data_IF_709776183985
#
_entry.id   IF_709776183985
#
_cell.length_a   1.000
_cell.length_b   1.000
_cell.length_c   1.000
_cell.angle_alpha   90.00
_cell.angle_beta   90.00
_cell.angle_gamma   90.00
#
_symmetry.space_group_name_H-M   'P 1'
#
loop_
_entity.id
_entity.type
_entity.pdbx_description
1 polymer ?
#
# COMPACT_ATOMS: atom_id res chain seq x y z
N UNK A 1 16.87 15.76 -20.61
CA UNK A 1 16.06 16.75 -20.39
C UNK A 1 15.95 17.60 -22.11
N UNK A 2 15.21 17.38 -22.90
CA UNK A 2 15.42 17.68 -24.63
C UNK A 2 13.90 18.91 -24.30
N UNK A 3 13.56 19.16 -23.78
CA UNK A 3 12.44 20.81 -23.95
C UNK A 3 12.77 21.20 -22.25
N UNK A 4 13.90 20.89 -21.66
CA UNK A 4 13.60 21.65 -20.25
C UNK A 4 14.68 22.95 -20.19
N UNK A 5 14.18 24.24 -20.87
CA UNK A 5 15.04 25.37 -20.95
C UNK A 5 14.80 26.37 -19.99
N UNK A 6 13.79 25.87 -19.17
CA UNK A 6 13.51 27.12 -18.04
C UNK A 6 13.61 26.61 -16.39
N UNK A 7 14.44 26.53 -15.97
CA UNK A 7 14.56 26.31 -14.25
C UNK A 7 13.37 25.84 -13.57
N UNK A 8 12.52 24.66 -12.91
CA UNK A 8 12.04 25.01 -12.00
C UNK A 8 10.66 25.43 -11.59
N UNK A 9 10.25 25.98 -12.99
CA UNK A 9 8.46 26.57 -12.48
C UNK A 9 7.42 25.33 -13.10
N UNK A 10 6.72 25.44 -12.27
CA UNK A 10 5.90 24.35 -11.96
C UNK A 10 4.50 25.30 -12.70
N UNK A 11 4.40 24.73 -13.82
CA UNK A 11 3.34 24.78 -14.73
C UNK A 11 2.49 23.86 -14.21
N UNK A 12 0.93 24.68 -13.51
CA UNK A 12 0.04 24.22 -13.46
C UNK A 12 -0.49 23.26 -14.93
N UNK A 13 -1.65 22.23 -15.52
CA UNK A 13 -1.47 22.35 -16.57
C UNK A 13 -3.09 21.37 -15.79
N UNK A 14 -4.80 21.62 -16.64
CA UNK A 14 -5.49 20.51 -15.93
C UNK A 14 -5.36 19.10 -16.43
N UNK A 15 -4.53 19.19 -17.76
CA UNK A 15 -4.22 17.87 -17.71
C UNK A 15 -2.56 17.42 -18.18
N UNK A 16 -1.55 17.38 -17.12
CA UNK A 16 -0.20 17.36 -17.21
C UNK A 16 0.15 16.04 -18.08
N UNK A 17 1.15 16.05 -18.89
CA UNK A 17 1.79 14.41 -19.59
C UNK A 17 1.62 13.77 -18.67
N UNK A 18 1.14 12.36 -18.51
CA UNK A 18 1.85 11.26 -17.40
C UNK A 18 3.47 11.02 -17.31
N UNK A 19 3.95 10.79 -16.63
CA UNK A 19 5.34 10.38 -16.63
C UNK A 19 5.65 9.39 -17.32
N UNK A 20 5.01 8.01 -17.02
CA UNK A 20 4.52 7.18 -17.60
C UNK A 20 3.37 6.15 -17.77
N UNK A 21 3.33 4.86 -18.68
CA UNK A 21 2.02 4.33 -18.92
C UNK A 21 2.44 3.09 -18.98
N UNK A 22 1.16 2.17 -18.04
CA UNK A 22 1.40 1.39 -18.03
C UNK A 22 0.09 0.30 -17.69
N UNK A 23 -0.08 -1.31 -17.45
CA UNK A 23 -1.44 -1.72 -17.43
C UNK A 23 -1.23 -2.77 -16.29
N UNK A 24 -2.70 -3.16 -15.67
CA UNK A 24 -2.27 -4.19 -14.58
C UNK A 24 -3.67 -4.68 -14.68
N UNK A 25 -3.61 -6.44 -13.84
CA UNK A 25 -4.62 -7.08 -14.05
C UNK A 25 -5.16 -7.47 -12.77
N UNK A 26 -6.14 -7.87 -12.24
CA UNK A 26 -6.59 -8.61 -11.08
C UNK A 26 -7.33 -10.37 -11.65
N UNK A 27 -6.77 -10.95 -10.93
CA UNK A 27 -7.63 -12.42 -11.00
C UNK A 27 -7.73 -12.52 -9.71
N UNK A 28 -8.98 -13.27 -9.19
CA UNK A 28 -9.58 -14.31 -8.09
C UNK A 28 -10.36 -15.13 -8.21
N UNK A 29 -10.44 -15.91 -7.31
CA UNK A 29 -10.85 -17.08 -7.44
C UNK A 29 -12.29 -17.45 -5.98
N UNK A 30 -13.29 -17.81 -5.87
CA UNK A 30 -13.86 -17.87 -4.95
C UNK A 30 -14.70 -19.13 -5.27
N UNK A 31 -14.63 -20.13 -3.74
CA UNK A 31 -15.85 -21.25 -4.12
C UNK A 31 -16.30 -21.02 -2.82
N UNK A 32 -18.04 -21.50 -2.61
CA UNK A 32 -18.42 -21.56 -1.53
C UNK A 32 -18.69 -23.28 -1.30
N UNK A 33 -18.58 -23.31 -0.40
CA UNK A 33 -18.57 -25.47 -0.02
C UNK A 33 -20.08 -25.39 1.01
N UNK A 34 -20.83 -25.84 0.59
CA UNK A 34 -22.42 -25.60 1.71
C UNK A 34 -22.61 -24.11 1.47
N UNK A 35 -23.34 -24.21 2.74
CA UNK A 35 -24.15 -23.00 3.31
C UNK A 35 -23.01 -22.41 4.42
N UNK A 36 -21.76 -23.08 4.68
CA UNK A 36 -20.89 -22.45 5.83
C UNK A 36 -19.89 -21.98 5.33
N UNK A 37 -18.80 -23.12 4.32
CA UNK A 37 -17.35 -22.67 4.31
C UNK A 37 -17.33 -21.72 2.81
N UNK A 38 -16.45 -20.68 3.02
CA UNK A 38 -16.30 -19.95 1.76
C UNK A 38 -14.33 -19.98 1.33
N UNK A 39 -13.73 -20.32 0.78
CA UNK A 39 -12.55 -20.43 0.13
C UNK A 39 -12.18 -19.35 -1.16
N UNK A 40 -11.02 -18.36 -0.76
CA UNK A 40 -11.01 -17.56 -1.90
C UNK A 40 -9.43 -17.48 -2.15
N UNK A 41 -9.04 -16.92 -3.35
CA UNK A 41 -7.62 -16.48 -3.50
C UNK A 41 -7.43 -15.65 -4.32
N UNK A 42 -6.79 -14.77 -4.32
CA UNK A 42 -6.72 -13.71 -5.43
C UNK A 42 -5.11 -13.35 -5.67
N UNK A 43 -4.71 -12.74 -6.82
CA UNK A 43 -3.40 -12.14 -7.11
C UNK A 43 -4.18 -10.90 -7.89
N UNK A 44 -3.32 -9.84 -7.31
CA UNK A 44 -3.67 -8.28 -7.48
C UNK A 44 -2.17 -7.31 -7.99
N UNK A 45 -2.50 -6.65 -8.94
CA UNK A 45 -1.76 -6.15 -9.36
C UNK A 45 -0.71 -6.52 -10.21
N UNK A 46 -0.78 -7.14 -11.24
CA UNK A 46 0.13 -8.33 -12.28
C UNK A 46 0.15 -7.37 -13.31
N UNK A 47 1.50 -6.44 -13.60
CA UNK A 47 1.56 -6.02 -14.51
C UNK A 47 3.05 -4.90 -14.20
N UNK A 48 2.98 -3.61 -15.06
CA UNK A 48 4.19 -3.18 -15.38
C UNK A 48 3.76 -1.53 -15.40
N UNK A 49 4.25 -0.21 -15.23
CA UNK A 49 4.92 0.47 -15.42
C UNK A 49 6.20 0.99 -16.27
N UNK A 50 5.66 1.59 -17.33
CA UNK A 50 7.06 1.84 -18.05
C UNK A 50 6.97 3.45 -18.31
N UNK A 51 8.26 3.72 -17.81
CA UNK A 51 8.72 5.13 -17.35
C UNK A 51 9.40 6.03 -19.09
N UNK A 52 8.80 6.67 -19.52
CA UNK A 52 9.57 7.34 -20.81
C UNK A 52 9.23 8.85 -20.86
N UNK A 53 8.91 9.55 -19.66
CA UNK A 53 8.63 10.89 -19.32
C UNK A 53 9.28 11.69 -18.57
N UNK A 54 10.28 12.23 -18.79
CA UNK A 54 10.89 13.02 -17.50
C UNK A 54 11.88 12.33 -16.61
N UNK A 55 11.97 11.06 -16.95
CA UNK A 55 12.78 10.29 -15.94
C UNK A 55 14.13 10.67 -15.98
N UNK A 56 15.03 10.41 -14.70
CA UNK A 56 16.02 10.65 -14.31
C UNK A 56 16.57 9.51 -14.06
N UNK A 57 17.89 8.30 -14.84
CA UNK A 57 18.80 7.65 -14.21
C UNK A 57 20.35 8.07 -12.91
N UNK A 58 20.29 8.03 -11.79
CA UNK A 58 21.59 8.76 -11.80
C UNK A 58 22.17 7.04 -11.62
N UNK A 59 23.22 7.19 -12.18
CA UNK A 59 24.30 6.08 -11.95
C UNK A 59 25.39 6.66 -11.08
N UNK A 60 25.18 5.90 -9.91
CA UNK A 60 26.39 5.98 -8.58
C UNK A 60 27.79 5.00 -9.48
N UNK A 61 28.63 5.59 -10.16
CA UNK A 61 29.47 4.51 -10.45
C UNK A 61 31.05 4.57 -9.81
N UNK A 62 30.93 5.63 -9.02
CA UNK A 62 32.34 5.25 -8.12
C UNK A 62 32.02 5.51 -6.42
N UNK A 63 33.12 4.67 -5.71
CA UNK A 63 32.60 4.08 -4.14
C UNK A 63 33.40 5.97 -3.43
N UNK A 64 32.41 6.88 -2.81
CA UNK A 64 32.89 7.66 -2.02
C UNK A 64 33.00 7.27 -0.85
N UNK A 65 34.38 7.57 -0.19
CA UNK A 65 34.78 7.57 1.27
C UNK A 65 35.57 8.89 2.06
N UNK A 66 34.48 9.50 2.57
CA UNK A 66 34.20 10.51 3.57
C UNK A 66 35.72 10.33 4.55
N UNK A 67 36.30 10.66 4.98
CA UNK A 67 37.11 10.84 6.10
C UNK A 67 37.34 12.18 6.76
N UNK A 68 36.69 12.43 8.08
CA UNK A 68 36.56 13.99 8.73
C UNK A 68 35.26 14.80 8.12
N UNK A 69 34.27 15.14 8.68
CA UNK A 69 32.81 14.96 8.41
C UNK A 69 32.49 16.71 9.26
N UNK A 70 33.42 17.80 8.09
CA UNK A 70 33.74 19.18 8.68
C UNK A 70 33.83 19.91 7.69
N UNK A 71 32.80 19.44 6.26
CA UNK A 71 32.78 20.57 5.29
C UNK A 71 32.11 21.67 5.04
N UNK A 72 32.88 22.64 5.43
CA UNK A 72 31.88 23.91 4.96
C UNK A 72 32.18 24.40 3.93
N UNK A 73 31.11 25.41 3.66
CA UNK A 73 30.58 25.81 2.11
C UNK A 73 32.45 26.43 1.10
N UNK A 74 33.98 26.77 1.90
CA UNK A 74 34.74 26.95 1.62
C UNK A 74 35.93 25.80 1.53
N UNK A 75 35.00 24.56 1.26
CA UNK A 75 35.93 23.63 1.42
C UNK A 75 35.62 23.20 -0.42
N UNK A 76 36.92 23.35 -0.98
CA UNK A 76 36.84 22.78 -2.25
C UNK A 76 36.59 21.38 -2.75
N UNK A 77 36.10 20.75 -1.98
CA UNK A 77 35.33 19.33 -2.09
C UNK A 77 34.26 19.37 -1.62
N UNK A 78 33.38 20.17 -1.69
CA UNK A 78 32.33 20.59 -0.79
C UNK A 78 31.11 20.47 -2.02
N UNK A 79 31.22 21.23 -2.85
CA UNK A 79 30.78 21.68 -4.40
C UNK A 79 30.86 20.14 -4.90
N UNK A 80 31.92 19.74 -5.26
CA UNK A 80 32.04 18.28 -5.24
C UNK A 80 31.34 17.07 -4.58
N UNK A 81 31.20 17.25 -3.24
CA UNK A 81 30.06 16.48 -2.59
C UNK A 81 28.72 16.78 -2.53
N UNK A 82 27.82 17.99 -3.22
CA UNK A 82 27.47 18.89 -3.91
C UNK A 82 27.03 18.50 -4.62
N UNK A 83 27.82 17.93 -6.23
CA UNK A 83 27.52 17.79 -7.35
C UNK A 83 27.36 16.17 -7.68
N UNK A 84 27.80 15.41 -6.71
CA UNK A 84 27.89 14.07 -6.81
C UNK A 84 26.96 13.74 -6.11
N UNK A 85 26.19 13.69 -5.23
CA UNK A 85 25.04 13.82 -4.56
C UNK A 85 24.04 14.52 -4.94
N UNK A 86 23.78 15.53 -5.97
CA UNK A 86 23.26 16.07 -7.26
C UNK A 86 22.95 15.24 -8.13
N UNK A 87 23.95 14.32 -8.55
CA UNK A 87 24.02 13.37 -9.56
C UNK A 87 24.50 14.14 -11.10
N UNK A 88 24.63 15.57 -10.74
CA UNK A 88 24.81 16.41 -12.54
C UNK A 88 24.94 15.62 -13.39
N UNK A 89 26.67 14.98 -13.23
CA UNK A 89 27.30 14.19 -13.86
C UNK A 89 26.80 12.79 -14.35
N UNK A 90 26.13 12.52 -13.99
CA UNK A 90 25.47 10.71 -14.21
C UNK A 90 24.44 10.97 -14.96
N UNK A 91 23.59 12.17 -14.77
CA UNK A 91 21.81 11.65 -15.08
C UNK A 91 21.72 11.48 -16.84
N UNK A 92 21.33 10.04 -17.11
CA UNK A 92 20.45 10.22 -18.10
C UNK A 92 19.12 10.90 -18.46
N UNK A 93 18.84 11.47 -19.17
CA UNK A 93 17.47 11.98 -19.05
C UNK A 93 16.66 11.61 -20.16
N UNK A 94 17.19 10.54 -20.81
CA UNK A 94 16.54 9.86 -21.95
C UNK A 94 16.37 8.25 -21.63
N UNK A 95 16.60 7.69 -20.74
CA UNK A 95 16.47 6.33 -20.43
C UNK A 95 15.52 6.38 -19.68
N UNK A 96 14.43 5.45 -20.66
CA UNK A 96 13.22 4.38 -20.44
C UNK A 96 13.33 3.81 -19.63
N UNK A 97 12.49 3.65 -18.58
CA UNK A 97 12.91 2.38 -17.34
C UNK A 97 11.43 1.91 -17.10
N UNK A 98 11.47 0.49 -16.41
CA UNK A 98 10.50 -0.15 -16.19
C UNK A 98 10.56 -0.52 -14.75
N UNK A 99 8.65 -0.18 -14.41
CA UNK A 99 9.08 -0.47 -12.82
C UNK A 99 8.01 -1.59 -12.50
N UNK A 100 7.73 -2.59 -11.82
CA UNK A 100 6.42 -4.19 -11.72
C UNK A 100 5.65 -2.87 -11.23
N UNK A 101 4.23 -3.63 -11.02
CA UNK A 101 3.26 -3.17 -10.17
C UNK A 101 3.55 -4.17 -8.64
N UNK A 102 3.03 -3.32 -7.68
CA UNK A 102 3.01 -4.09 -6.40
C UNK A 102 2.35 -5.39 -6.12
N UNK A 103 2.46 -6.08 -7.41
CA UNK A 103 1.75 -7.42 -7.18
C UNK A 103 1.61 -8.05 -5.72
N UNK A 104 0.30 -8.67 -5.71
CA UNK A 104 0.25 -8.72 -3.81
C UNK A 104 -0.76 -10.46 -4.41
N UNK A 105 -0.53 -12.01 -3.45
CA UNK A 105 -1.00 -13.05 -3.42
C UNK A 105 -2.12 -12.64 -2.47
N UNK A 106 -3.40 -13.03 -2.08
CA UNK A 106 -4.59 -13.40 -0.98
C UNK A 106 -4.77 -14.69 -1.00
N UNK A 107 -4.75 -15.07 -0.03
CA UNK A 107 -6.16 -16.16 0.42
C UNK A 107 -6.67 -16.07 1.61
N UNK A 108 -7.61 -16.53 1.51
CA UNK A 108 -8.99 -16.54 2.74
C UNK A 108 -9.86 -17.85 3.08
N UNK A 109 -9.86 -18.27 4.24
CA UNK A 109 -10.87 -19.33 4.24
C UNK A 109 -11.76 -18.60 5.56
N UNK A 110 -13.35 -18.09 5.13
CA UNK A 110 -14.05 -18.31 5.89
C UNK A 110 -15.31 -19.11 6.54
N UNK A 111 -15.82 -19.67 7.58
CA UNK A 111 -16.19 -20.20 8.41
C UNK A 111 -17.77 -19.70 8.90
N UNK A 112 -18.98 -20.38 8.83
CA UNK A 112 -20.13 -19.54 9.40
C UNK A 112 -21.00 -20.98 9.93
N UNK A 113 -20.91 -21.03 10.78
CA UNK A 113 -21.36 -22.23 11.54
C UNK A 113 -23.20 -21.58 11.73
N UNK A 114 -23.34 -20.48 11.79
CA UNK A 114 -24.79 -19.77 12.05
C UNK A 114 -24.52 -18.86 11.10
N UNK A 115 -26.54 -18.05 11.24
CA UNK A 115 -26.04 -16.80 10.89
C UNK A 115 -25.67 -15.66 11.38
N UNK A 116 -25.68 -15.91 12.57
CA UNK A 116 -25.26 -14.93 13.55
C UNK A 116 -23.77 -14.87 13.71
N UNK A 117 -23.21 -15.65 13.50
CA UNK A 117 -21.37 -15.71 13.84
C UNK A 117 -20.61 -16.12 12.67
N UNK A 118 -19.85 -16.04 12.56
CA UNK A 118 -18.62 -15.77 11.16
C UNK A 118 -17.31 -15.79 11.74
N UNK A 119 -16.64 -16.27 11.14
CA UNK A 119 -14.53 -16.14 11.50
C UNK A 119 -14.41 -16.42 10.23
N UNK A 120 -12.94 -15.65 10.24
CA UNK A 120 -11.94 -15.69 8.98
C UNK A 120 -10.66 -15.98 9.04
N UNK A 121 -10.17 -16.47 8.20
CA UNK A 121 -8.49 -16.38 8.28
C UNK A 121 -8.14 -16.32 7.02
N UNK A 122 -6.94 -14.91 6.80
CA UNK A 122 -6.95 -14.46 5.60
C UNK A 122 -5.12 -14.32 5.42
N UNK A 123 -4.58 -14.91 4.53
CA UNK A 123 -3.11 -14.88 4.55
C UNK A 123 -2.74 -14.20 3.36
N UNK A 124 -2.15 -12.84 2.88
CA UNK A 124 -1.49 -11.63 2.28
C UNK A 124 -0.28 -12.01 2.13
N UNK A 125 0.41 -11.64 0.81
CA UNK A 125 1.93 -11.58 0.68
C UNK A 125 2.25 -10.72 -0.38
N UNK A 126 3.31 -9.64 -0.33
CA UNK A 126 3.59 -8.86 -1.71
C UNK A 126 4.53 -9.71 -2.10
N UNK A 127 5.01 -9.64 -3.01
CA UNK A 127 5.98 -10.54 -4.34
C UNK A 127 7.22 -9.55 -4.92
N UNK A 128 6.99 -8.21 -4.31
CA UNK A 128 8.30 -7.40 -4.55
C UNK A 128 7.95 -6.12 -3.48
N UNK A 129 9.39 -5.88 -3.75
CA UNK A 129 9.42 -4.28 -2.55
C UNK A 129 9.48 -3.07 -3.45
N UNK A 130 8.18 -2.69 -3.81
CA UNK A 130 7.55 -1.75 -4.41
C UNK A 130 6.56 -0.73 -3.35
N UNK A 131 6.64 0.44 -3.74
CA UNK A 131 5.88 1.34 -2.54
C UNK A 131 4.69 1.11 -2.38
N UNK A 132 4.28 0.63 -1.11
CA UNK A 132 3.13 0.35 -0.46
C UNK A 132 2.74 -1.56 -0.72
N UNK A 133 3.59 -2.18 -1.13
CA UNK A 133 4.09 -3.32 -1.07
C UNK A 133 4.88 -4.01 0.15
N UNK A 134 4.97 -5.42 0.54
CA UNK A 134 5.28 -5.69 1.67
C UNK A 134 5.53 -7.12 1.22
N UNK A 135 6.77 -7.49 0.97
CA UNK A 135 6.97 -8.97 0.89
C UNK A 135 7.04 -9.94 2.23
N UNK A 136 7.09 -9.32 3.57
CA UNK A 136 6.40 -9.90 4.44
C UNK A 136 5.16 -10.68 4.63
N UNK A 137 4.85 -11.49 5.19
CA UNK A 137 3.66 -12.16 4.90
C UNK A 137 2.77 -11.57 6.55
N UNK A 138 1.94 -11.47 5.68
CA UNK A 138 0.72 -11.20 6.90
C UNK A 138 -0.97 -12.08 6.95
N UNK A 139 -0.61 -12.51 8.39
CA UNK A 139 -1.84 -13.17 8.53
C UNK A 139 -3.06 -12.39 9.52
N UNK A 140 -4.20 -12.53 9.26
CA UNK A 140 -5.31 -11.63 9.54
C UNK A 140 -6.59 -12.73 10.26
N UNK A 141 -6.94 -12.57 11.49
CA UNK A 141 -8.15 -13.56 12.02
C UNK A 141 -9.30 -12.28 11.81
N UNK A 142 -9.99 -12.47 11.63
CA UNK A 142 -11.64 -11.98 11.96
C UNK A 142 -12.64 -12.81 12.66
N UNK A 143 -13.59 -12.18 12.81
CA UNK A 143 -14.96 -12.11 13.89
C UNK A 143 -15.97 -11.04 13.75
N UNK A 144 -16.90 -11.80 13.31
CA UNK A 144 -18.55 -11.19 13.06
C UNK A 144 -19.40 -12.20 14.08
N UNK A 145 -19.92 -11.24 14.90
CA UNK A 145 -21.39 -11.83 15.98
C UNK A 145 -22.41 -10.58 15.55
N UNK A 146 -23.34 -11.32 15.99
CA UNK A 146 -24.76 -10.58 15.76
C UNK A 146 -25.10 -10.59 17.27
N UNK A 147 -25.48 -10.17 17.89
CA UNK A 147 -25.96 -9.98 19.15
C UNK A 147 -27.51 -10.40 19.29
N UNK A 148 -28.03 -9.01 18.23
CA UNK A 148 -29.56 -9.15 17.65
C UNK A 148 -29.09 -9.24 16.42
N UNK A 149 -30.17 -8.99 15.24
CA UNK A 149 -29.82 -9.33 13.60
C UNK A 149 -29.70 -8.28 12.94
N UNK A 150 -29.69 -6.79 14.26
CA UNK A 150 -29.78 -5.63 12.89
C UNK A 150 -28.37 -4.95 13.92
N UNK A 151 -27.66 -5.95 14.74
CA UNK A 151 -26.14 -5.14 15.48
C UNK A 151 -25.07 -5.97 15.39
N UNK A 152 -24.33 -5.67 14.21
CA UNK A 152 -23.07 -6.81 14.31
C UNK A 152 -22.17 -5.76 14.75
N UNK A 153 -21.36 -6.98 15.93
CA UNK A 153 -20.00 -6.58 16.44
C UNK A 153 -18.86 -7.25 15.75
N UNK A 154 -17.53 -6.80 15.74
CA UNK A 154 -16.66 -7.39 14.99
C UNK A 154 -15.36 -6.86 15.81
N UNK A 155 -14.53 -7.78 15.39
CA UNK A 155 -12.87 -7.91 15.45
C UNK A 155 -12.26 -8.73 14.58
N UNK A 156 -11.00 -8.22 14.95
CA UNK A 156 -9.94 -8.55 14.08
C UNK A 156 -8.48 -8.08 14.89
N UNK A 157 -7.92 -9.01 14.34
CA UNK A 157 -6.18 -9.50 14.56
C UNK A 157 -5.46 -9.62 13.22
N UNK A 158 -4.24 -8.81 13.28
CA UNK A 158 -3.12 -9.04 12.27
C UNK A 158 -2.24 -9.12 12.89
N UNK A 159 -1.48 -9.68 11.98
CA UNK A 159 0.32 -10.28 12.44
C UNK A 159 1.02 -10.39 11.10
N UNK A 160 2.46 -9.84 11.46
CA UNK A 160 3.15 -9.80 9.97
C UNK A 160 2.98 -8.57 9.42
N UNK A 161 3.90 -8.27 8.66
CA UNK A 161 4.31 -7.19 7.41
C UNK A 161 5.15 -6.18 8.28
N UNK A 162 5.09 -4.77 8.17
CA UNK A 162 5.72 -3.54 8.64
C UNK A 162 5.18 -3.28 9.99
N UNK A 163 4.09 -3.58 10.32
CA UNK A 163 2.84 -3.22 11.56
C UNK A 163 3.24 -4.11 12.75
N UNK A 164 4.35 -4.70 12.65
CA UNK A 164 4.14 -6.73 13.77
C UNK A 164 2.91 -7.06 14.17
N UNK A 165 1.75 -6.10 14.46
CA UNK A 165 0.21 -6.71 14.34
C UNK A 165 -0.41 -5.74 14.88
N UNK A 166 -1.73 -5.52 14.52
CA UNK A 166 -2.71 -5.00 14.94
C UNK A 166 -3.88 -5.63 15.02
N UNK A 167 -4.52 -4.75 16.36
CA UNK A 167 -6.39 -4.98 16.33
C UNK A 167 -7.12 -4.19 16.29
N UNK A 168 -8.49 -4.76 15.49
CA UNK A 168 -9.40 -4.21 15.35
C UNK A 168 -10.63 -4.59 15.84
N UNK A 169 -11.32 -3.17 16.08
CA UNK A 169 -13.07 -3.81 16.55
C UNK A 169 -13.97 -3.00 15.72
N UNK A 170 -14.75 -3.35 15.81
CA UNK A 170 -15.94 -2.54 14.68
C UNK A 170 -17.60 -3.24 15.31
N UNK A 171 -18.39 -2.11 14.68
CA UNK A 171 -19.68 -2.41 14.90
C UNK A 171 -20.33 -1.65 13.69
N UNK A 172 -21.96 -1.77 14.00
CA UNK A 172 -22.80 -1.18 12.85
C UNK A 172 -24.06 -1.62 13.24
N UNK A 173 -25.60 -1.08 12.47
CA UNK A 173 -26.48 -0.92 12.39
C UNK A 173 -26.94 -1.29 11.59
N UNK A 174 -27.62 -2.28 10.82
CA UNK A 174 -28.26 -3.03 9.82
C UNK A 174 -29.98 -3.01 10.08
N UNK A 175 -30.34 -1.48 9.59
CA UNK A 175 -31.71 -1.64 8.89
C UNK A 175 -32.06 -2.09 7.41
N UNK A 176 -33.85 -2.37 7.53
CA UNK A 176 -33.88 -2.94 6.14
C UNK A 176 -33.38 -2.36 4.89
N UNK A 177 -33.39 -1.07 4.81
CA UNK A 177 -32.63 -0.74 3.46
C UNK A 177 -31.73 0.11 3.56
N UNK A 178 -30.86 0.14 4.96
CA UNK A 178 -29.63 1.20 5.44
C UNK A 178 -29.09 0.00 6.23
N UNK A 179 -27.64 0.38 5.74
CA UNK A 179 -26.80 -0.02 6.69
C UNK A 179 -25.67 1.24 7.22
N UNK A 180 -25.40 0.99 8.64
CA UNK A 180 -24.03 1.77 8.83
C UNK A 180 -22.92 1.16 9.48
N UNK A 181 -21.55 1.26 9.45
CA UNK A 181 -20.67 0.52 10.37
C UNK A 181 -19.55 1.96 10.48
N UNK A 182 -18.97 1.50 11.10
CA UNK A 182 -18.06 2.00 12.67
C UNK A 182 -17.36 1.15 12.68
N UNK A 183 -15.63 1.86 12.36
CA UNK A 183 -14.77 0.53 12.54
C UNK A 183 -13.35 1.35 13.28
N UNK A 184 -12.76 0.85 13.79
CA UNK A 184 -11.12 1.79 14.64
C UNK A 184 -9.86 0.13 13.87
N UNK A 185 -8.88 0.58 13.19
CA UNK A 185 -7.79 -0.08 12.96
C UNK A 185 -6.44 0.29 13.81
N UNK A 186 -6.08 -0.99 14.48
CA UNK A 186 -4.63 -0.55 14.97
C UNK A 186 -5.06 0.03 16.50
N UNK A 187 -5.75 -0.46 17.33
CA UNK A 187 -6.13 -0.01 18.46
C UNK A 187 -4.76 -0.12 19.27
N UNK A 188 -3.33 -1.33 19.18
CA UNK A 188 -2.64 -1.30 19.76
C UNK A 188 -1.92 0.08 19.52
N UNK A 189 -1.96 0.62 18.49
CA UNK A 189 -1.05 2.17 17.84
C UNK A 189 -1.80 3.12 18.87
N UNK A 190 -2.67 3.03 19.54
CA UNK A 190 -3.02 3.66 20.01
C UNK A 190 -2.25 3.95 21.89
N UNK A 191 -1.59 2.81 21.90
CA UNK A 191 -0.74 2.62 23.41
C UNK A 191 0.76 3.14 22.70
N UNK A 192 0.90 2.60 21.58
CA UNK A 192 2.58 2.33 21.52
C UNK A 192 2.78 3.86 21.01
N UNK A 193 2.33 3.97 19.70
CA UNK A 193 2.25 5.22 18.73
C UNK A 193 1.55 6.62 19.25
N UNK A 194 0.38 6.65 19.89
CA UNK A 194 -0.78 7.47 20.38
C UNK A 194 -1.18 7.45 18.57
N UNK A 195 -1.50 6.88 17.85
CA UNK A 195 -2.45 6.82 16.66
C UNK A 195 -3.39 6.37 16.93
N UNK A 196 -4.59 6.73 15.97
CA UNK A 196 -5.86 6.50 16.28
C UNK A 196 -6.14 6.81 14.64
N UNK A 197 -7.33 5.33 14.35
CA UNK A 197 -7.84 5.58 13.21
C UNK A 197 -9.28 5.09 13.11
N UNK A 198 -10.61 5.61 12.37
CA UNK A 198 -11.60 5.03 12.21
C UNK A 198 -12.16 5.26 11.05
N UNK A 199 -13.14 4.32 10.77
CA UNK A 199 -13.52 4.44 9.19
C UNK A 199 -15.18 4.27 9.42
N UNK A 200 -15.56 4.75 8.55
CA UNK A 200 -17.65 4.88 8.47
C UNK A 200 -18.05 4.68 7.25
N UNK A 201 -18.72 3.76 6.95
CA UNK A 201 -19.28 3.03 5.84
C UNK A 201 -20.98 3.41 5.93
N UNK A 202 -21.27 3.72 4.99
CA UNK A 202 -22.55 3.33 4.86
C UNK A 202 -23.22 2.93 3.19
N UNK A 203 -24.45 2.26 3.30
CA UNK A 203 -25.03 1.22 2.27
C UNK A 203 -26.40 1.98 2.38
N UNK A 204 -26.88 2.26 0.97
CA UNK A 204 -28.22 2.13 0.80
C UNK A 204 -28.93 1.46 0.21
N UNK A 205 -29.42 0.04 0.46
CA UNK A 205 -30.37 -0.81 0.01
C UNK A 205 -31.86 -0.33 -0.88
N UNK A 206 -31.88 0.04 -1.87
CA UNK A 206 -33.28 0.78 -2.96
C UNK A 206 -34.11 -1.10 -3.46
#
# INVERSE_FOLDING_TARGET
FTDYNSGAETHFNLFPKPAGTGWSMDIGLAMQIGSEWKIAASVTDLGKISWDYNTITNHDTNSFAYYNFFVTGSDPTYNQLVDDLGGYNSRDTVSTFTSDMPTKYRAGIMYRPSSRFMIEFNWVKGTNDMPGNTSDVIYCFGAEYFPLPFLPVRTGFSAGGPGAYYISLGTGIKLKNFTLDVGTYGLNQLIEDKRFSVALSTKIIL
#
